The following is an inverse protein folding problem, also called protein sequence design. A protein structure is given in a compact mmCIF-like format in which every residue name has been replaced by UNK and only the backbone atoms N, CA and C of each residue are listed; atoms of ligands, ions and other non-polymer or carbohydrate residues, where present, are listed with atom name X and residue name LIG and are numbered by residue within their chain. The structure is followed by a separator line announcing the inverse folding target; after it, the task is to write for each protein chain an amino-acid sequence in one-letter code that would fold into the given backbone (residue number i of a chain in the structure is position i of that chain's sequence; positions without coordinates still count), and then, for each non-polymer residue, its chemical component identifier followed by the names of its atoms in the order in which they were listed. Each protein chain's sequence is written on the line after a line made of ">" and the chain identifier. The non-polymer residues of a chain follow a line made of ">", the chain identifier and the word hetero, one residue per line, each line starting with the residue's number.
data_IF_143199169742
#
_entry.id   IF_143199169742
#
_cell.length_a   1.000
_cell.length_b   1.000
_cell.length_c   1.000
_cell.angle_alpha   90.00
_cell.angle_beta   90.00
_cell.angle_gamma   90.00
#
_symmetry.space_group_name_H-M   'P 1'
#
loop_
_entity.id
_entity.type
_entity.pdbx_description
1 polymer ?
#
# COMPACT_ATOMS: atom_id res chain seq x y z
N UNK A 1 -2.19 -6.63 26.74
CA UNK A 1 -1.14 -6.90 25.79
C UNK A 1 -1.54 -7.26 24.59
N UNK A 2 -0.81 -6.28 23.83
CA UNK A 2 -0.91 -6.14 22.21
C UNK A 2 -0.23 -7.41 21.25
N UNK A 3 -1.18 -8.30 21.04
CA UNK A 3 -0.72 -9.53 20.36
C UNK A 3 -0.41 -9.46 18.73
N UNK A 4 0.85 -9.25 18.36
CA UNK A 4 1.74 -9.01 17.26
C UNK A 4 1.57 -10.41 16.58
N UNK A 5 1.22 -9.92 15.16
CA UNK A 5 1.13 -11.61 13.96
C UNK A 5 2.86 -11.88 14.12
N UNK A 6 2.73 -12.82 14.10
CA UNK A 6 4.20 -13.70 13.98
C UNK A 6 4.00 -14.43 13.02
N UNK A 7 4.54 -14.00 11.75
CA UNK A 7 4.45 -14.86 10.12
C UNK A 7 5.29 -16.05 10.28
N UNK A 8 6.07 -16.57 11.08
CA UNK A 8 6.92 -17.67 10.77
C UNK A 8 7.04 -18.48 11.99
N UNK A 9 5.24 -18.58 12.59
CA UNK A 9 5.30 -19.18 13.92
C UNK A 9 4.94 -20.43 13.43
N UNK A 10 5.57 -21.97 14.01
CA UNK A 10 5.04 -23.22 13.68
C UNK A 10 3.89 -23.39 14.07
N UNK A 11 3.23 -23.02 15.07
CA UNK A 11 1.83 -23.25 15.67
C UNK A 11 0.65 -21.89 15.06
N UNK A 12 -0.19 -22.08 14.18
CA UNK A 12 -1.32 -21.35 13.56
C UNK A 12 -2.35 -20.64 14.89
N UNK A 13 -2.28 -21.50 16.15
CA UNK A 13 -3.13 -20.92 16.99
C UNK A 13 -2.23 -19.58 17.95
N UNK A 14 -0.61 -19.71 18.00
CA UNK A 14 -0.49 -19.11 18.59
C UNK A 14 0.12 -17.49 16.93
N UNK A 15 -0.01 -17.55 16.12
CA UNK A 15 0.69 -17.02 15.31
C UNK A 15 -0.02 -15.10 15.70
N UNK A 16 -0.59 -15.12 16.75
CA UNK A 16 -1.65 -13.79 16.66
C UNK A 16 -2.48 -13.08 15.34
N UNK A 17 -2.42 -13.96 14.23
CA UNK A 17 -3.57 -13.50 13.34
C UNK A 17 -5.01 -13.19 13.84
N UNK A 18 -5.71 -13.67 14.59
CA UNK A 18 -6.49 -13.19 14.86
C UNK A 18 -6.97 -11.67 15.67
N UNK A 19 -5.33 -11.23 16.29
CA UNK A 19 -5.97 -10.31 16.79
C UNK A 19 -5.13 -9.06 15.68
N UNK A 20 -4.44 -9.36 14.53
CA UNK A 20 -4.17 -8.32 13.32
C UNK A 20 -5.02 -7.96 12.80
N UNK A 21 -4.51 -6.66 12.00
CA UNK A 21 -5.26 -6.26 11.15
C UNK A 21 -4.57 -6.51 9.69
N UNK A 22 -5.49 -7.04 9.00
CA UNK A 22 -5.22 -6.98 7.58
C UNK A 22 -5.03 -5.76 6.38
N UNK A 23 -4.04 -5.14 6.50
CA UNK A 23 -3.47 -3.81 5.81
C UNK A 23 -3.50 -4.08 4.86
N UNK A 24 -2.76 -5.33 3.84
CA UNK A 24 -2.45 -6.11 2.86
C UNK A 24 -3.76 -5.93 2.14
N UNK A 25 -5.01 -6.45 2.38
CA UNK A 25 -6.18 -6.57 1.35
C UNK A 25 -6.32 -4.99 1.00
N UNK A 26 -6.51 -3.77 2.10
CA UNK A 26 -6.32 -2.61 1.54
C UNK A 26 -5.50 -2.22 0.26
N UNK A 27 -4.18 -2.92 -0.05
CA UNK A 27 -3.34 -2.51 -0.75
C UNK A 27 -3.51 -3.34 -1.97
N UNK A 28 -3.89 -4.40 -1.75
CA UNK A 28 -4.88 -5.35 -2.52
C UNK A 28 -5.73 -4.58 -3.56
N UNK A 29 -6.59 -3.90 -3.24
CA UNK A 29 -7.52 -2.94 -3.80
C UNK A 29 -7.51 -2.15 -4.40
N UNK A 30 -6.09 -1.77 -4.55
CA UNK A 30 -5.64 -0.60 -5.18
C UNK A 30 -4.68 -1.21 -6.60
N UNK A 31 -4.69 -2.88 -6.68
CA UNK A 31 -3.70 -3.75 -7.81
C UNK A 31 -4.48 -3.47 -9.00
N UNK A 32 -3.64 -3.35 -10.03
CA UNK A 32 -3.01 -2.88 -11.50
C UNK A 32 -4.37 -3.96 -12.07
N UNK A 33 -4.38 -4.86 -12.01
CA UNK A 33 -5.45 -6.40 -12.32
C UNK A 33 -6.65 -6.12 -12.07
N UNK A 34 -7.70 -5.60 -12.67
CA UNK A 34 -8.83 -5.49 -12.14
C UNK A 34 -9.85 -6.80 -11.59
N UNK A 35 -9.08 -7.91 -11.86
CA UNK A 35 -9.98 -9.16 -10.97
C UNK A 35 -9.74 -9.38 -9.80
N UNK A 36 -8.39 -8.99 -9.27
CA UNK A 36 -7.56 -9.00 -8.12
C UNK A 36 -7.97 -7.74 -7.36
N UNK A 37 -8.24 -6.32 -7.91
CA UNK A 37 -8.13 -5.46 -7.02
C UNK A 37 -9.97 -5.84 -6.98
N UNK A 38 -10.87 -6.23 -8.12
CA UNK A 38 -12.33 -6.43 -7.35
C UNK A 38 -12.85 -7.53 -6.44
N UNK A 39 -11.75 -8.14 -6.51
CA UNK A 39 -11.76 -9.46 -5.16
C UNK A 39 -11.23 -8.92 -3.81
N UNK A 40 -10.69 -8.50 -3.85
CA UNK A 40 -9.82 -7.48 -2.56
C UNK A 40 -10.90 -6.30 -2.05
N UNK A 41 -11.31 -5.67 -3.20
CA UNK A 41 -12.49 -4.55 -2.43
C UNK A 41 -14.15 -5.22 -2.24
N UNK A 42 -13.83 -6.30 -2.96
CA UNK A 42 -15.08 -7.22 -2.57
C UNK A 42 -15.35 -7.75 -0.82
N UNK A 43 -13.93 -8.55 -0.87
CA UNK A 43 -13.64 -8.83 0.91
C UNK A 43 -13.87 -7.64 1.83
N UNK A 44 -13.17 -6.73 1.77
CA UNK A 44 -13.37 -5.65 2.07
C UNK A 44 -14.80 -4.88 2.59
N UNK A 45 -15.67 -5.06 1.65
CA UNK A 45 -17.22 -4.54 1.87
C UNK A 45 -18.08 -5.75 2.03
N UNK A 46 -17.53 -6.71 2.41
CA UNK A 46 -18.29 -8.11 2.68
C UNK A 46 -18.64 -7.67 4.37
N UNK A 47 -20.13 -7.79 4.28
CA UNK A 47 -20.32 -7.78 5.69
C UNK A 47 -21.06 -9.47 6.46
N UNK A 48 -20.79 -9.69 7.98
CA UNK A 48 -20.79 -10.53 8.15
C UNK A 48 -22.31 -11.89 7.82
N UNK A 49 -23.24 -10.83 6.82
CA UNK A 49 -24.47 -11.72 6.89
C UNK A 49 -23.92 -12.88 5.39
N UNK A 50 -23.16 -12.44 4.66
CA UNK A 50 -23.13 -13.13 3.51
C UNK A 50 -22.51 -14.00 3.38
N UNK A 51 -21.93 -14.76 4.43
CA UNK A 51 -19.89 -15.42 4.38
C UNK A 51 -20.87 -16.91 3.69
N UNK A 52 -21.89 -17.36 3.02
CA UNK A 52 -21.69 -18.40 2.45
C UNK A 52 -20.85 -18.26 0.78
N UNK A 53 -19.86 -18.94 1.14
CA UNK A 53 -18.47 -18.53 -0.21
C UNK A 53 -19.21 -19.97 -0.16
N UNK A 54 -19.86 -19.41 -1.41
CA UNK A 54 -20.39 -20.57 -2.85
C UNK A 54 -19.01 -20.92 -3.52
N UNK A 55 -18.22 -21.85 -2.47
CA UNK A 55 -16.93 -22.59 -3.18
C UNK A 55 -17.68 -23.71 -4.15
N UNK A 56 -18.10 -23.19 -5.01
CA UNK A 56 -17.86 -24.01 -6.20
C UNK A 56 -16.98 -25.03 -6.12
N UNK A 57 -17.77 -26.41 -6.24
CA UNK A 57 -17.03 -27.69 -5.55
C UNK A 57 -16.08 -27.86 -6.68
N UNK A 58 -14.68 -27.02 -6.61
CA UNK A 58 -13.33 -27.72 -7.43
C UNK A 58 -12.27 -28.36 -6.21
N UNK A 59 -12.23 -29.15 -6.65
CA UNK A 59 -10.99 -30.11 -5.86
C UNK A 59 -10.01 -29.18 -5.45
N UNK A 60 -9.13 -29.40 -4.46
CA UNK A 60 -8.02 -27.78 -3.81
C UNK A 60 -6.94 -28.06 -5.27
N UNK A 61 -6.72 -29.49 -6.50
CA UNK A 61 -5.97 -29.68 -7.63
C UNK A 61 -6.35 -28.84 -8.99
N UNK A 62 -8.15 -28.81 -9.25
CA UNK A 62 -8.57 -28.13 -9.78
C UNK A 62 -8.88 -26.45 -9.70
N UNK A 63 -8.59 -25.89 -8.39
CA UNK A 63 -8.39 -24.57 -8.08
C UNK A 63 -7.14 -24.18 -8.64
N UNK A 64 -6.18 -25.32 -8.40
CA UNK A 64 -4.52 -24.72 -8.46
C UNK A 64 -4.27 -24.53 -10.45
N UNK A 65 -5.00 -25.53 -10.96
CA UNK A 65 -4.66 -25.73 -11.95
C UNK A 65 -5.74 -24.59 -13.12
N UNK A 66 -6.84 -23.74 -12.39
CA UNK A 66 -7.49 -22.74 -13.09
C UNK A 66 -7.09 -21.50 -12.71
N UNK A 67 -6.34 -21.36 -11.46
CA UNK A 67 -5.32 -20.03 -11.32
C UNK A 67 -3.68 -19.99 -12.04
N UNK A 68 -3.37 -21.29 -12.28
CA UNK A 68 -2.59 -21.31 -12.94
C UNK A 68 -1.94 -19.85 -13.93
N UNK A 69 -0.65 -19.38 -13.81
CA UNK A 69 -0.50 -18.28 -15.22
C UNK A 69 -0.59 -18.49 -16.72
N UNK A 70 -0.44 -19.77 -16.72
CA UNK A 70 -1.25 -20.50 -18.43
C UNK A 70 -2.25 -19.79 -18.85
N UNK A 71 -3.36 -19.47 -17.84
CA UNK A 71 -4.70 -19.44 -18.17
C UNK A 71 -4.64 -17.79 -17.93
N UNK A 72 -4.03 -17.25 -17.52
CA UNK A 72 -4.50 -15.47 -17.31
C UNK A 72 -4.62 -14.51 -18.68
N UNK A 73 -3.85 -14.78 -19.82
CA UNK A 73 -3.76 -14.63 -21.12
C UNK A 73 -5.43 -14.78 -21.46
N UNK A 74 -6.16 -15.85 -21.20
CA UNK A 74 -7.48 -15.77 -21.38
C UNK A 74 -8.84 -15.75 -20.34
N UNK A 75 -8.08 -14.44 -19.68
CA UNK A 75 -9.43 -13.92 -18.72
C UNK A 75 -9.90 -12.85 -20.27
N UNK A 76 -10.20 -13.68 -21.38
CA UNK A 76 -11.70 -12.89 -21.81
C UNK A 76 -12.98 -12.78 -20.94
N UNK A 77 -13.05 -11.28 -20.90
CA UNK A 77 -14.11 -10.78 -19.99
C UNK A 77 -15.68 -12.07 -20.35
N UNK A 78 -15.81 -12.42 -18.60
CA UNK A 78 -16.80 -13.04 -18.64
C UNK A 78 -17.84 -12.24 -19.02
N UNK A 79 -18.64 -11.65 -19.36
CA UNK A 79 -19.68 -11.12 -19.98
C UNK A 79 -20.83 -11.56 -19.79
N UNK A 80 -21.41 -11.38 -18.63
CA UNK A 80 -22.63 -12.67 -18.27
C UNK A 80 -23.52 -12.59 -19.39
N UNK A 81 -23.66 -14.53 -19.14
CA UNK A 81 -24.50 -14.85 -20.27
C UNK A 81 -26.00 -14.18 -20.39
N UNK A 82 -26.26 -13.54 -21.19
CA UNK A 82 -27.67 -12.71 -21.24
C UNK A 82 -28.19 -13.25 -22.66
N UNK A 83 -29.05 -14.22 -22.59
CA UNK A 83 -29.75 -15.09 -23.58
C UNK A 83 -30.28 -13.62 -24.33
N UNK A 84 -29.26 -13.80 -25.54
CA UNK A 84 -30.58 -12.48 -26.36
C UNK A 84 -31.09 -13.65 -27.76
N UNK A 85 -32.23 -13.64 -28.26
CA UNK A 85 -32.83 -14.25 -28.86
C UNK A 85 -32.29 -13.67 -30.51
N UNK A 86 -32.17 -14.47 -31.38
CA UNK A 86 -32.24 -14.29 -32.95
C UNK A 86 -32.77 -13.31 -33.58
N UNK A 87 -31.81 -12.17 -34.43
CA UNK A 87 -32.52 -11.93 -35.92
C UNK A 87 -31.50 -11.47 -36.38
N UNK A 88 -30.81 -12.68 -37.30
CA UNK A 88 -31.02 -12.09 -39.11
C UNK A 88 -29.82 -11.01 -39.24
N UNK A 89 -28.55 -11.52 -40.23
CA UNK A 89 -28.04 -10.60 -40.72
C UNK A 89 -27.97 -9.41 -41.32
N UNK A 90 -26.88 -8.78 -41.15
CA UNK A 90 -26.39 -7.52 -42.53
C UNK A 90 -24.94 -7.99 -42.43
N UNK A 91 -23.81 -7.76 -43.56
CA UNK A 91 -22.56 -7.63 -43.83
C UNK A 91 -22.34 -6.24 -43.66
N UNK A 92 -21.65 -5.88 -43.15
CA UNK A 92 -20.58 -4.49 -42.77
C UNK A 92 -19.23 -4.95 -42.53
N UNK A 93 -18.66 -3.96 -42.97
CA UNK A 93 -16.71 -4.09 -42.88
C UNK A 93 -16.60 -4.01 -41.16
N UNK A 94 -15.75 -5.18 -40.81
CA UNK A 94 -14.93 -5.31 -39.33
C UNK A 94 -14.23 -3.47 -39.80
N UNK A 95 -14.89 -2.86 -38.48
CA UNK A 95 -14.00 -1.80 -38.45
C UNK A 95 -12.96 -2.32 -37.63
N UNK A 96 -11.99 -2.23 -37.95
CA UNK A 96 -10.93 -2.82 -36.78
C UNK A 96 -10.67 -1.61 -35.78
N UNK A 97 -10.24 -2.58 -34.86
CA UNK A 97 -10.66 -1.90 -33.52
C UNK A 97 -9.22 -0.91 -33.38
N UNK A 98 -9.59 0.36 -33.16
CA UNK A 98 -8.64 1.50 -33.25
C UNK A 98 -7.97 1.01 -32.13
N UNK A 99 -6.64 1.16 -32.14
CA UNK A 99 -5.40 1.49 -31.31
C UNK A 99 -5.72 2.63 -30.90
N UNK A 100 -6.52 3.00 -30.01
CA UNK A 100 -6.64 3.73 -28.58
C UNK A 100 -5.14 3.74 -27.97
N UNK A 101 -4.06 4.13 -28.91
CA UNK A 101 -2.93 4.52 -27.79
C UNK A 101 -3.61 5.72 -27.10
N UNK A 102 -4.15 5.01 -25.91
CA UNK A 102 -4.11 6.20 -24.96
C UNK A 102 -3.18 6.71 -24.32
N UNK A 103 -3.01 7.67 -25.33
CA UNK A 103 -1.76 9.04 -25.03
C UNK A 103 -3.07 9.67 -23.30
N UNK A 104 -3.03 8.71 -22.77
CA UNK A 104 -3.16 9.78 -21.38
C UNK A 104 -1.62 10.61 -20.95
N UNK A 105 -1.80 12.10 -21.48
CA UNK A 105 -1.16 12.99 -21.06
C UNK A 105 -0.82 12.96 -20.01
N UNK A 106 -0.19 12.15 -19.21
CA UNK A 106 0.17 12.35 -17.98
C UNK A 106 1.39 13.45 -18.05
N UNK A 107 1.20 14.24 -17.26
CA UNK A 107 2.30 15.39 -16.86
C UNK A 107 3.13 15.16 -15.70
N UNK A 108 3.81 14.39 -16.31
CA UNK A 108 5.12 13.77 -15.35
C UNK A 108 5.92 15.39 -14.68
N UNK A 109 5.64 15.80 -15.15
CA UNK A 109 6.26 17.46 -14.08
C UNK A 109 5.12 17.41 -12.96
N UNK A 110 4.08 17.71 -13.00
CA UNK A 110 2.70 17.60 -11.72
C UNK A 110 3.08 16.43 -11.10
N UNK A 111 3.07 15.69 -11.63
CA UNK A 111 3.19 13.76 -10.42
C UNK A 111 5.01 14.41 -10.07
N UNK A 112 5.85 14.69 -10.22
CA UNK A 112 6.83 15.35 -9.39
C UNK A 112 6.95 15.78 -8.61
N UNK A 113 5.89 17.25 -8.87
CA UNK A 113 5.79 18.28 -7.72
C UNK A 113 4.57 17.41 -7.23
N UNK A 114 4.13 17.09 -7.08
CA UNK A 114 3.00 16.48 -5.88
C UNK A 114 3.83 15.36 -5.09
N UNK A 115 5.25 14.39 -5.52
CA UNK A 115 6.01 13.56 -5.15
C UNK A 115 6.36 14.99 -4.54
N UNK A 116 7.26 15.16 -4.96
CA UNK A 116 8.19 16.57 -4.07
C UNK A 116 7.32 17.03 -2.99
N UNK A 117 6.15 17.74 -3.34
CA UNK A 117 5.36 18.33 -1.92
C UNK A 117 5.04 17.24 -0.80
N UNK A 118 4.91 16.03 -1.05
CA UNK A 118 4.52 15.15 -0.35
C UNK A 118 5.82 14.70 0.42
N UNK A 119 6.94 14.33 -0.03
CA UNK A 119 8.01 14.17 0.75
C UNK A 119 8.82 15.19 1.55
N UNK A 120 8.42 16.06 0.71
CA UNK A 120 9.24 17.41 1.60
C UNK A 120 8.35 18.04 3.20
N UNK A 121 7.81 17.47 3.35
CA UNK A 121 7.13 17.29 4.59
C UNK A 121 7.95 16.70 5.22
N UNK A 122 8.26 15.32 4.82
CA UNK A 122 8.99 14.53 5.73
C UNK A 122 10.61 14.37 5.73
N UNK A 123 10.90 15.19 5.07
CA UNK A 123 11.97 16.04 4.73
C UNK A 123 12.41 17.19 5.70
N UNK A 124 11.43 17.85 6.25
CA UNK A 124 11.36 18.98 7.00
C UNK A 124 11.74 19.07 8.23
N UNK A 125 10.22 17.56 8.68
CA UNK A 125 10.33 16.78 9.81
C UNK A 125 12.05 16.19 10.20
N UNK A 126 12.76 15.58 9.35
CA UNK A 126 14.06 14.81 9.86
C UNK A 126 14.60 16.08 9.86
N UNK A 127 14.88 16.85 9.17
CA UNK A 127 15.86 18.39 9.37
C UNK A 127 15.44 19.09 10.79
N UNK A 128 13.88 19.64 10.91
CA UNK A 128 14.08 19.78 12.29
C UNK A 128 14.31 19.10 13.54
N UNK A 129 14.13 17.57 13.37
CA UNK A 129 15.31 16.67 14.42
C UNK A 129 16.42 16.57 14.62
N UNK A 130 17.18 16.93 13.40
CA UNK A 130 18.33 17.31 13.27
C UNK A 130 18.73 18.38 13.98
N UNK A 131 18.19 19.49 13.28
CA UNK A 131 18.12 21.02 14.75
C UNK A 131 17.94 20.75 15.48
N UNK A 132 17.13 20.24 16.26
CA UNK A 132 16.46 20.31 17.87
C UNK A 132 18.11 19.29 18.45
N UNK A 133 18.32 17.98 17.95
CA UNK A 133 19.77 17.75 18.55
C UNK A 133 20.69 18.54 18.35
N UNK A 134 21.36 19.64 17.29
CA UNK A 134 22.40 20.17 17.26
C UNK A 134 21.89 21.22 18.30
N UNK A 135 21.20 21.77 18.62
CA UNK A 135 20.42 22.85 19.55
C UNK A 135 20.68 22.39 20.78
N UNK A 136 20.44 21.23 21.23
CA UNK A 136 20.90 20.82 22.19
C UNK A 136 22.47 20.65 22.75
N UNK A 137 22.88 20.14 21.98
CA UNK A 137 24.40 20.22 21.94
C UNK A 137 25.02 21.47 22.41
N UNK A 138 24.73 22.28 21.17
CA UNK A 138 24.87 23.60 21.54
C UNK A 138 24.98 24.23 23.18
N UNK A 139 23.65 24.37 23.19
CA UNK A 139 22.96 24.78 25.15
C UNK A 139 23.84 23.89 25.81
N UNK A 140 24.27 22.41 25.93
CA UNK A 140 25.20 21.85 26.95
C UNK A 140 26.76 22.12 26.78
N UNK A 141 27.84 22.95 25.77
CA UNK A 141 28.42 23.04 25.52
C UNK A 141 28.68 24.85 26.14
N UNK A 142 27.70 25.20 26.23
CA UNK A 142 27.62 26.73 26.41
C UNK A 142 27.25 26.80 28.00
N UNK A 143 26.43 25.59 28.85
CA UNK A 143 26.08 26.05 30.10
C UNK A 143 27.68 25.19 30.61
N UNK A 144 28.36 24.24 30.06
CA UNK A 144 29.54 23.60 30.42
C UNK A 144 30.50 24.99 30.51
N UNK A 145 30.41 26.54 29.85
CA UNK A 145 31.22 27.26 29.82
C UNK A 145 31.18 28.08 30.07
N UNK A 146 29.70 28.23 30.89
CA UNK A 146 29.38 28.94 31.90
C UNK A 146 29.72 28.71 32.99
N UNK A 147 29.90 27.33 33.28
CA UNK A 147 30.50 26.46 34.86
C UNK A 147 31.91 26.89 34.98
N UNK A 148 32.36 26.58 33.70
CA UNK A 148 33.86 26.53 33.64
C UNK A 148 34.62 28.43 34.20
N UNK A 149 33.60 29.28 33.46
CA UNK A 149 34.00 31.10 33.56
C UNK A 149 33.51 31.10 35.00
N UNK A 150 32.54 30.85 36.18
CA UNK A 150 32.07 30.68 37.19
C UNK A 150 33.41 30.11 38.19
N UNK A 151 33.49 29.22 38.01
CA UNK A 151 35.13 28.52 38.44
C UNK A 151 36.42 29.56 38.30
N UNK A 152 36.77 29.66 37.03
CA UNK A 152 38.20 30.68 36.68
C UNK A 152 37.68 32.25 37.57
N UNK A 153 36.48 32.57 37.86
CA UNK A 153 36.25 33.89 38.61
C UNK A 153 36.34 33.56 40.15
N UNK A 154 36.26 32.24 40.74
CA UNK A 154 36.46 32.34 42.35
C UNK A 154 37.80 31.73 42.63
N UNK A 155 38.45 31.03 41.50
CA UNK A 155 39.52 30.68 41.47
C UNK A 155 40.70 31.90 41.81
N UNK A 156 40.52 33.77 41.50
CA UNK A 156 41.49 34.55 41.55
C UNK A 156 41.18 35.01 42.93
N UNK A 157 42.25 35.22 43.11
CA UNK A 157 42.50 35.74 44.92
C UNK A 157 42.05 37.18 45.12
N UNK A 158 41.53 37.17 46.17
CA UNK A 158 41.02 38.49 46.53
C UNK A 158 42.34 38.93 46.87
N UNK A 159 43.00 39.66 46.44
CA UNK A 159 43.70 40.74 46.43
C UNK A 159 43.19 41.70 48.01
#
# INVERSE_FOLDING_TARGET
>A
MIFKYLPYSTDPNLSGALASVLWELNLLSSHYHTAISTLASGISSMSTAHNQVLLSKSSPQLAFKEMSLDQELCFTQRSGSIKLKNKKRTNGPAASIGSTTVKSSFDDNELQRKLVSHFMVHHDIKENERMRKELDRTALSLQLYEQYKKQKKQSKPRR
#
